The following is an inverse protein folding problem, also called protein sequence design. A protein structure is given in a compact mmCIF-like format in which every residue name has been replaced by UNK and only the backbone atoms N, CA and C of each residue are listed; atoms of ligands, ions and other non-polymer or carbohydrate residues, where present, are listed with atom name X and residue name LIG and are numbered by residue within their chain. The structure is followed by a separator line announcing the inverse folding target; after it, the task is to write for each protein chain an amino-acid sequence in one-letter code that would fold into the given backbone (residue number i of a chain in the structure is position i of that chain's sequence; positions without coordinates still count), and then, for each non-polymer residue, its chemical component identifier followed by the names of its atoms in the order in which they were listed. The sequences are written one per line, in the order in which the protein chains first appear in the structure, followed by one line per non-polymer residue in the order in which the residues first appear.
data_IF_323081192516
#
_entry.id   IF_323081192516
#
_cell.length_a   1.000
_cell.length_b   1.000
_cell.length_c   1.000
_cell.angle_alpha   90.00
_cell.angle_beta   90.00
_cell.angle_gamma   90.00
#
_symmetry.space_group_name_H-M   'P 1'
#
loop_
_entity.id
_entity.type
_entity.pdbx_description
1 polymer ?
#
# COMPACT_ATOMS: atom_id res chain seq x y z
N UNK A 1 6.64 -0.17 -10.69
CA UNK A 1 7.01 -1.24 -10.02
C UNK A 1 6.10 -2.47 -10.40
N UNK A 2 4.89 -1.97 -10.39
CA UNK A 2 3.76 -2.99 -10.61
C UNK A 2 4.67 -3.86 -11.89
N UNK A 3 4.43 -3.47 -12.68
CA UNK A 3 4.84 -4.22 -14.13
C UNK A 3 6.00 -4.65 -14.60
N UNK A 4 7.23 -4.14 -13.38
CA UNK A 4 8.54 -4.90 -13.15
C UNK A 4 8.07 -6.09 -12.54
N UNK A 5 7.11 -6.10 -11.54
CA UNK A 5 7.20 -7.15 -10.76
C UNK A 5 6.00 -8.55 -11.63
N UNK A 6 5.36 -7.82 -12.40
CA UNK A 6 4.51 -8.83 -13.57
C UNK A 6 5.47 -9.32 -14.20
N UNK A 7 5.85 -8.79 -14.48
CA UNK A 7 7.48 -9.10 -16.12
C UNK A 7 8.85 -9.68 -15.05
N UNK A 8 8.89 -9.78 -14.35
CA UNK A 8 10.03 -10.56 -13.35
C UNK A 8 9.31 -12.14 -12.86
N UNK A 9 7.81 -11.63 -12.57
CA UNK A 9 7.31 -12.81 -12.16
C UNK A 9 6.71 -13.82 -12.66
N UNK A 10 6.71 -13.53 -13.96
CA UNK A 10 6.37 -14.25 -15.20
C UNK A 10 7.39 -15.18 -15.44
N UNK A 11 8.69 -14.13 -15.76
CA UNK A 11 10.13 -14.47 -16.15
C UNK A 11 10.74 -15.63 -15.39
N UNK A 12 10.57 -15.59 -14.30
CA UNK A 12 10.88 -16.56 -12.94
C UNK A 12 10.18 -17.63 -12.77
N UNK A 13 8.34 -18.03 -13.47
CA UNK A 13 7.64 -18.57 -13.49
C UNK A 13 6.93 -18.72 -12.15
N UNK A 14 6.60 -18.01 -11.60
CA UNK A 14 6.27 -17.51 -10.18
C UNK A 14 4.34 -17.47 -10.62
N UNK A 15 4.07 -16.51 -11.50
CA UNK A 15 2.95 -16.48 -12.05
C UNK A 15 2.76 -16.35 -13.73
N UNK A 16 1.04 -16.21 -13.68
CA UNK A 16 1.28 -16.07 -15.27
C UNK A 16 0.31 -15.14 -15.63
N UNK A 17 0.41 -13.93 -16.43
CA UNK A 17 -0.88 -13.08 -16.35
C UNK A 17 -1.36 -12.84 -17.89
N UNK A 18 -2.30 -13.98 -18.09
CA UNK A 18 -2.98 -14.00 -19.64
C UNK A 18 -3.55 -12.32 -20.07
N UNK A 19 -4.20 -11.78 -19.17
CA UNK A 19 -5.15 -10.84 -19.68
C UNK A 19 -3.48 -9.46 -20.16
N UNK A 20 -2.34 -9.70 -19.90
CA UNK A 20 -1.68 -8.86 -20.27
C UNK A 20 -0.92 -8.43 -21.54
N UNK A 21 -1.49 -9.32 -22.49
CA UNK A 21 -1.49 -9.67 -23.39
C UNK A 21 -2.83 -8.61 -24.28
N UNK A 22 -3.90 -8.50 -23.78
CA UNK A 22 -4.70 -7.62 -24.14
C UNK A 22 -4.48 -6.05 -24.45
N UNK A 23 -4.96 -5.78 -25.40
CA UNK A 23 -4.67 -3.75 -26.11
C UNK A 23 -4.91 -2.76 -24.57
N UNK A 24 -6.08 -3.05 -24.04
CA UNK A 24 -6.72 -2.48 -22.50
C UNK A 24 -6.31 -2.46 -21.14
N UNK A 25 -5.38 -4.09 -21.61
CA UNK A 25 -4.62 -4.48 -19.81
C UNK A 25 -3.99 -3.03 -19.44
N UNK A 26 -3.28 -2.24 -20.16
CA UNK A 26 -2.09 -1.18 -19.26
C UNK A 26 -3.57 -0.02 -18.78
N UNK A 27 -4.75 0.32 -19.00
CA UNK A 27 -5.19 0.88 -19.17
C UNK A 27 -5.98 0.25 -17.23
N UNK A 28 -6.83 -0.62 -17.24
CA UNK A 28 -6.94 -1.52 -16.26
C UNK A 28 -6.57 -1.46 -15.65
N UNK A 29 -5.14 -1.79 -15.84
CA UNK A 29 -3.81 -2.44 -14.85
C UNK A 29 -3.54 -0.71 -13.80
N UNK A 30 -3.53 0.43 -14.42
CA UNK A 30 -3.16 1.38 -13.94
C UNK A 30 -4.37 2.04 -13.28
N UNK A 31 -5.78 2.22 -13.99
CA UNK A 31 -6.77 2.19 -13.11
C UNK A 31 -7.26 1.47 -11.70
N UNK A 32 -6.81 0.11 -11.68
CA UNK A 32 -6.66 -0.71 -10.76
C UNK A 32 -5.71 -0.77 -9.29
N UNK A 33 -4.81 -0.12 -9.94
CA UNK A 33 -3.59 0.54 -8.87
C UNK A 33 -3.94 1.42 -8.20
N UNK A 34 -4.54 2.31 -8.94
CA UNK A 34 -4.79 4.00 -8.43
C UNK A 34 -5.99 3.54 -7.57
N UNK A 35 -6.82 2.74 -7.85
CA UNK A 35 -8.06 2.41 -6.64
C UNK A 35 -7.74 1.94 -5.34
N UNK A 36 -6.54 0.77 -5.49
CA UNK A 36 -6.21 -0.25 -4.54
C UNK A 36 -5.28 0.17 -3.41
N UNK A 37 -4.41 0.74 -4.46
CA UNK A 37 -2.78 1.56 -4.11
C UNK A 37 -3.07 2.41 -2.58
N UNK A 38 -3.70 3.68 -3.47
CA UNK A 38 -4.26 5.14 -3.18
C UNK A 38 -4.47 4.90 -1.46
N UNK A 39 -5.42 4.15 -1.02
CA UNK A 39 -5.88 4.21 -0.11
C UNK A 39 -4.96 3.50 1.07
N UNK A 40 -3.85 2.40 0.79
CA UNK A 40 -2.86 1.96 1.07
C UNK A 40 -2.13 3.10 1.61
N UNK A 41 -1.81 3.81 0.51
CA UNK A 41 -0.44 4.75 1.04
C UNK A 41 -0.85 5.49 1.99
N UNK A 42 -1.73 6.34 2.13
CA UNK A 42 -2.92 7.33 2.51
C UNK A 42 -2.56 6.93 4.02
N UNK A 43 -3.03 5.46 4.27
CA UNK A 43 -3.45 4.80 5.77
C UNK A 43 -1.69 4.88 6.37
N UNK A 44 -0.85 4.25 5.54
CA UNK A 44 0.58 3.82 5.35
C UNK A 44 1.33 5.03 6.33
N UNK A 45 0.92 6.43 4.64
CA UNK A 45 1.72 7.21 5.29
C UNK A 45 1.17 7.94 6.54
N UNK A 46 0.01 8.60 7.04
CA UNK A 46 -0.65 8.67 8.62
C UNK A 46 -0.15 8.04 9.67
N UNK A 47 -0.12 6.51 9.14
CA UNK A 47 -0.07 5.66 10.55
C UNK A 47 1.62 5.92 10.78
N UNK A 48 2.90 5.71 9.45
CA UNK A 48 3.96 5.83 10.17
C UNK A 48 4.82 7.68 10.62
N UNK A 49 3.77 8.33 9.90
CA UNK A 49 4.08 10.03 10.69
C UNK A 49 3.59 10.34 11.89
N UNK A 50 2.38 9.28 12.61
CA UNK A 50 2.26 9.44 13.94
C UNK A 50 3.14 8.09 14.48
N UNK A 51 3.53 7.03 14.59
CA UNK A 51 3.98 6.06 15.30
C UNK A 51 5.42 5.93 14.67
N UNK A 52 5.82 6.50 13.81
CA UNK A 52 7.17 6.03 13.40
C UNK A 52 7.48 5.09 12.36
N UNK A 53 8.95 4.33 12.68
CA UNK A 53 8.91 3.65 12.08
C UNK A 53 8.31 2.11 12.52
N UNK A 54 7.28 2.38 13.58
CA UNK A 54 6.97 0.75 14.13
C UNK A 54 5.63 1.31 13.77
N UNK A 55 4.69 2.12 13.50
CA UNK A 55 3.75 2.03 12.44
C UNK A 55 4.06 1.89 11.19
N UNK A 56 5.16 1.81 10.20
CA UNK A 56 5.68 1.66 9.33
C UNK A 56 5.45 0.01 9.15
N UNK A 57 6.16 -0.73 9.77
CA UNK A 57 6.68 -2.38 10.06
C UNK A 57 5.04 -2.48 10.56
N UNK A 58 4.07 -2.49 11.00
CA UNK A 58 3.02 -2.81 11.54
C UNK A 58 2.10 -2.88 9.43
N UNK A 59 2.11 -1.47 9.06
CA UNK A 59 1.79 -1.62 7.69
C UNK A 59 2.18 -2.19 6.75
N UNK A 60 3.19 -2.88 6.83
CA UNK A 60 4.15 -3.58 5.86
C UNK A 60 4.06 -5.56 6.31
N UNK A 61 3.56 -5.08 7.67
CA UNK A 61 3.40 -6.73 7.93
C UNK A 61 1.54 -6.75 7.60
N UNK A 62 0.72 -6.48 8.09
CA UNK A 62 -0.47 -6.04 7.42
C UNK A 62 -0.91 -6.46 6.08
N UNK A 63 -0.12 -5.99 5.19
CA UNK A 63 0.17 -6.10 3.44
C UNK A 63 0.79 -7.33 3.20
N UNK A 64 1.71 -7.50 4.15
CA UNK A 64 2.29 -9.23 3.41
C UNK A 64 1.60 -10.44 4.07
N UNK A 65 0.31 -9.83 4.69
CA UNK A 65 0.01 -11.19 5.37
C UNK A 65 -1.77 -11.25 4.83
N UNK A 66 -2.03 -9.88 4.43
CA UNK A 66 -3.39 -9.73 3.76
C UNK A 66 -3.41 -9.55 2.14
N UNK A 67 -2.19 -9.30 1.13
CA UNK A 67 -2.00 -9.12 -0.07
C UNK A 67 -2.07 -10.53 -0.45
N UNK A 68 -1.24 -11.54 -0.10
CA UNK A 68 -1.06 -12.95 -0.82
C UNK A 68 -3.04 -13.73 -0.95
N UNK A 69 -3.07 -13.38 -0.14
CA UNK A 69 -4.57 -14.54 0.07
C UNK A 69 -5.72 -13.92 -0.83
N UNK A 70 -5.85 -12.23 -0.79
CA UNK A 70 -6.45 -11.77 -1.82
C UNK A 70 -6.20 -12.44 -2.85
N UNK A 71 -4.99 -11.93 -3.70
CA UNK A 71 -4.77 -12.19 -5.00
C UNK A 71 -4.36 -13.76 -5.41
N UNK A 72 -4.90 -14.72 -4.65
CA UNK A 72 -4.84 -15.65 -4.74
C UNK A 72 -6.40 -16.12 -4.70
N UNK A 73 -7.71 -15.47 -3.92
CA UNK A 73 -8.72 -15.55 -4.05
C UNK A 73 -9.41 -14.93 -5.27
N UNK A 74 -8.91 -13.64 -5.88
CA UNK A 74 -9.02 -13.23 -6.94
C UNK A 74 -8.52 -14.07 -8.40
N UNK A 75 -7.67 -14.22 -7.80
CA UNK A 75 -6.82 -15.51 -9.24
C UNK A 75 -8.06 -16.68 -9.14
N UNK A 76 -7.96 -17.21 -8.22
CA UNK A 76 -9.04 -18.36 -8.39
C UNK A 76 -10.84 -18.28 -9.15
N UNK A 77 -10.98 -16.80 -8.81
CA UNK A 77 -11.75 -16.31 -9.10
C UNK A 77 -11.66 -15.83 -10.81
N UNK A 78 -10.90 -15.78 -11.16
CA UNK A 78 -10.50 -14.68 -12.58
C UNK A 78 -9.13 -15.38 -13.29
N UNK A 79 -9.13 -16.98 -13.42
CA UNK A 79 -7.95 -17.21 -14.30
C UNK A 79 -7.58 -16.26 -15.08
N UNK A 80 -8.19 -15.84 -15.71
CA UNK A 80 -7.88 -15.08 -16.98
C UNK A 80 -7.54 -13.87 -16.82
N UNK A 81 -7.20 -13.57 -15.70
CA UNK A 81 -6.52 -12.22 -15.08
C UNK A 81 -4.96 -12.97 -14.56
N UNK A 82 -4.85 -13.78 -13.77
CA UNK A 82 -3.86 -14.02 -12.70
C UNK A 82 -3.70 -15.86 -12.78
N UNK A 83 -2.60 -16.02 -13.11
CA UNK A 83 -2.21 -17.72 -12.26
C UNK A 83 -1.32 -17.96 -12.05
N UNK A 84 -1.27 -18.03 -10.83
CA UNK A 84 0.07 -18.81 -9.45
C UNK A 84 0.54 -20.48 -10.15
N UNK A 85 2.31 -19.91 -9.88
CA UNK A 85 2.42 -21.42 -10.23
C UNK A 85 2.03 -22.12 -8.39
N UNK A 86 2.18 -23.67 -8.73
CA UNK A 86 1.82 -24.16 -7.12
C UNK A 86 3.55 -23.81 -6.24
N UNK A 87 3.04 -24.11 -5.00
CA UNK A 87 3.87 -23.86 -3.71
C UNK A 87 4.00 -22.80 -3.46
N UNK A 88 4.67 -22.38 -2.37
CA UNK A 88 5.12 -21.31 -1.37
C UNK A 88 5.96 -20.12 -2.21
N UNK A 89 6.78 -20.76 -2.94
CA UNK A 89 7.74 -19.43 -3.36
C UNK A 89 6.85 -18.18 -4.44
N UNK A 90 5.64 -18.36 -4.65
CA UNK A 90 4.99 -17.28 -5.28
C UNK A 90 4.15 -16.44 -4.63
N UNK A 91 3.50 -17.14 -3.32
CA UNK A 91 3.35 -16.65 -2.06
C UNK A 91 4.25 -15.77 -1.56
N UNK A 92 5.55 -16.50 -1.14
CA UNK A 92 6.51 -15.45 -0.62
C UNK A 92 6.99 -13.84 -1.83
N UNK A 93 7.26 -14.11 -3.08
CA UNK A 93 7.21 -13.42 -3.98
C UNK A 93 6.32 -12.18 -3.90
N UNK A 94 4.88 -12.92 -3.82
CA UNK A 94 4.26 -11.49 -3.83
C UNK A 94 3.83 -10.67 -2.48
N UNK A 95 4.04 -11.56 -1.60
CA UNK A 95 4.14 -11.10 -0.39
C UNK A 95 5.46 -9.66 -0.20
N UNK A 96 6.72 -10.37 -0.92
CA UNK A 96 7.69 -9.30 -1.21
C UNK A 96 7.28 -8.06 -2.29
N UNK A 97 6.44 -8.45 -3.47
CA UNK A 97 6.01 -7.26 -4.09
C UNK A 97 5.09 -6.56 -3.16
N UNK A 98 4.46 -7.10 -2.15
CA UNK A 98 3.36 -6.16 -1.52
C UNK A 98 4.13 -5.28 -0.58
N UNK A 99 5.08 -5.58 0.47
CA UNK A 99 6.17 -4.67 0.66
C UNK A 99 7.10 -4.25 0.01
N UNK A 100 7.43 -4.29 -1.25
CA UNK A 100 8.07 -3.11 -1.37
C UNK A 100 8.04 -2.38 -2.14
N UNK A 101 6.40 -2.44 -2.92
CA UNK A 101 5.13 -1.37 -3.34
C UNK A 101 5.24 -0.06 -2.13
N UNK A 102 4.53 -0.82 -1.21
CA UNK A 102 4.27 0.05 0.29
C UNK A 102 5.37 0.83 0.58
N UNK A 103 6.49 0.30 0.59
CA UNK A 103 7.79 0.33 1.29
C UNK A 103 8.32 1.54 0.24
N UNK A 104 8.33 1.58 -0.59
CA UNK A 104 8.79 2.69 -2.25
C UNK A 104 8.00 3.65 -1.76
N UNK A 105 6.79 3.09 -1.83
CA UNK A 105 5.84 4.34 -1.89
C UNK A 105 5.80 5.79 -0.62
N UNK A 106 6.25 4.71 0.73
CA UNK A 106 6.21 5.77 1.54
C UNK A 106 7.76 6.83 1.55
N UNK A 107 8.80 5.50 1.04
CA UNK A 107 10.04 6.68 0.61
C UNK A 107 9.86 8.15 0.27
N UNK A 108 9.00 7.78 -1.24
CA UNK A 108 8.78 8.81 -2.21
C UNK A 108 7.95 9.70 -1.51
N UNK A 109 6.53 9.42 -1.18
CA UNK A 109 5.92 10.13 -0.09
C UNK A 109 7.08 11.28 0.95
N UNK A 110 7.73 10.26 1.36
CA UNK A 110 8.61 11.15 2.40
C UNK A 110 10.10 11.94 1.83
N UNK A 111 10.00 11.75 0.37
CA UNK A 111 11.10 12.28 0.20
C UNK A 111 10.34 13.94 -0.63
N UNK A 112 9.17 13.79 -1.14
CA UNK A 112 8.38 14.63 -1.40
C UNK A 112 8.07 15.89 -0.12
N UNK A 113 7.23 15.21 0.68
CA UNK A 113 6.66 15.66 1.76
C UNK A 113 7.51 15.95 3.16
N UNK A 114 8.46 15.76 3.09
CA UNK A 114 10.03 15.95 3.96
C UNK A 114 9.49 15.12 5.49
N UNK A 115 10.46 15.33 6.17
CA UNK A 115 10.22 14.32 7.44
C UNK A 115 9.35 14.40 8.51
N UNK A 116 8.37 13.81 9.20
CA UNK A 116 7.46 13.59 9.92
C UNK A 116 7.39 14.81 11.08
N UNK A 117 8.85 14.84 11.56
CA UNK A 117 8.92 16.22 12.72
C UNK A 117 8.78 17.28 12.50
N UNK A 118 8.66 17.68 10.96
CA UNK A 118 8.21 19.08 10.70
C UNK A 118 6.66 19.42 10.61
N UNK A 119 5.59 18.32 10.09
CA UNK A 119 4.18 18.53 10.53
C UNK A 119 3.67 19.06 11.52
N UNK A 120 3.22 20.48 11.27
CA UNK A 120 3.17 21.51 12.40
C UNK A 120 1.36 20.92 12.15
N UNK A 121 0.57 20.13 11.18
CA UNK A 121 -0.32 19.39 11.47
C UNK A 121 -0.28 18.16 12.87
N UNK A 122 0.62 17.42 12.44
CA UNK A 122 1.03 16.80 14.07
C UNK A 122 0.75 17.28 15.30
N UNK A 123 1.35 18.14 15.49
CA UNK A 123 1.67 18.27 16.75
C UNK A 123 0.61 19.41 17.20
N UNK A 124 -0.83 19.63 16.63
CA UNK A 124 -2.26 19.60 17.56
C UNK A 124 -2.59 18.87 17.88
N UNK A 125 -2.74 19.20 19.44
CA UNK A 125 -3.24 18.15 20.28
C UNK A 125 -4.70 18.69 20.09
N UNK A 126 -5.47 17.47 20.48
CA UNK A 126 -6.94 16.97 20.04
C UNK A 126 -7.82 17.95 21.04
N UNK A 127 -7.14 18.46 21.97
CA UNK A 127 -7.53 19.49 23.40
C UNK A 127 -7.72 20.68 23.01
N UNK A 128 -7.08 21.23 21.64
CA UNK A 128 -7.35 22.94 21.87
C UNK A 128 -9.11 23.39 22.02
N UNK A 129 -9.89 22.85 21.78
CA UNK A 129 -11.03 23.04 21.15
C UNK A 129 -11.93 23.76 22.93
N UNK A 130 -11.27 22.86 23.74
CA UNK A 130 -12.23 22.92 25.08
C UNK A 130 -11.79 24.25 25.73
N UNK A 131 -10.31 25.05 25.66
CA UNK A 131 -10.53 26.28 26.38
C UNK A 131 -10.60 27.20 26.20
N UNK A 132 -11.66 27.29 25.11
CA UNK A 132 -12.06 29.14 24.19
C UNK A 132 -13.27 29.27 25.37
N UNK A 133 -14.23 28.23 25.91
CA UNK A 133 -15.32 28.58 26.71
C UNK A 133 -15.31 28.64 28.00
N UNK A 134 -14.15 28.77 29.11
CA UNK A 134 -14.02 29.02 30.13
C UNK A 134 -13.36 30.33 30.33
N UNK A 135 -12.97 30.99 29.49
CA UNK A 135 -12.87 32.55 29.43
C UNK A 135 -14.16 33.69 29.11
N UNK A 136 -15.35 32.67 28.53
CA UNK A 136 -16.75 33.44 28.55
C UNK A 136 -17.30 33.41 29.89
N UNK A 137 -17.33 32.61 30.56
CA UNK A 137 -17.73 32.51 31.54
C UNK A 137 -17.70 33.02 32.91
N UNK A 138 -16.10 34.07 32.88
CA UNK A 138 -16.42 34.67 34.06
C UNK A 138 -16.05 36.47 34.11
N UNK A 139 -16.91 36.98 32.51
CA UNK A 139 -17.15 38.13 33.00
C UNK A 139 -18.54 38.82 33.13
#
# INVERSE_FOLDING_TARGET
MGLGAIALGNALGLWHVPIARTPIFLALFYLGLVISCSPIYLITWRVARRFGWRGLAVCLGVVAIIGPPRDYLIAAKYPAWMVFAPGVAPILADAATYVGIVALGHAVMRLIAGPAREDRLARRPWGGRLRVNERIATR
#
